data_IF_495113750915
#
_entry.id   IF_495113750915
#
_cell.length_a   1.000
_cell.length_b   1.000
_cell.length_c   1.000
_cell.angle_alpha   90.00
_cell.angle_beta   90.00
_cell.angle_gamma   90.00
#
_symmetry.space_group_name_H-M   'P 1'
#
loop_
_entity.id
_entity.type
_entity.pdbx_description
1 polymer ?
#
# COMPACT_ATOMS: atom_id res chain seq x y z
N UNK A 1 -34.56 7.66 -18.63
CA UNK A 1 -33.87 9.01 -17.63
C UNK A 1 -33.88 8.48 -16.71
N UNK A 2 -32.46 8.14 -16.01
CA UNK A 2 -32.52 7.58 -14.71
C UNK A 2 -31.65 9.13 -14.03
N UNK A 3 -32.79 9.45 -12.98
CA UNK A 3 -32.58 10.08 -11.46
C UNK A 3 -30.88 9.57 -10.43
N UNK A 4 -29.95 9.96 -10.84
CA UNK A 4 -28.82 9.32 -9.68
C UNK A 4 -28.84 10.80 -8.68
N UNK A 5 -29.62 10.33 -7.29
CA UNK A 5 -29.46 10.44 -6.13
C UNK A 5 -27.62 10.72 -6.04
N UNK A 6 -27.22 12.29 -5.42
CA UNK A 6 -25.89 12.46 -4.97
C UNK A 6 -26.17 11.68 -3.29
N UNK A 7 -25.26 11.11 -3.10
CA UNK A 7 -24.70 11.13 -1.45
C UNK A 7 -23.30 11.81 -0.89
N UNK A 8 -23.45 13.35 -0.46
CA UNK A 8 -22.72 14.07 0.18
C UNK A 8 -21.58 12.98 1.40
N UNK A 9 -20.46 13.60 0.81
CA UNK A 9 -19.36 13.31 2.09
C UNK A 9 -18.99 15.13 2.05
N UNK A 10 -19.26 15.13 3.29
CA UNK A 10 -19.47 16.27 3.87
C UNK A 10 -17.61 16.52 4.05
N UNK A 11 -17.48 17.66 3.68
CA UNK A 11 -15.78 18.70 4.28
C UNK A 11 -16.74 19.95 4.26
N UNK A 12 -17.12 20.49 5.46
CA UNK A 12 -17.61 22.02 6.10
C UNK A 12 -16.00 22.63 5.75
N UNK A 13 -15.54 22.90 4.90
CA UNK A 13 -14.17 23.94 4.92
C UNK A 13 -15.15 25.18 3.79
N UNK A 14 -15.88 26.21 4.00
CA UNK A 14 -16.38 27.78 3.44
C UNK A 14 -14.90 28.33 3.38
N UNK A 15 -13.97 28.20 3.31
CA UNK A 15 -12.75 29.00 3.05
C UNK A 15 -12.54 29.33 1.73
N UNK A 16 -13.45 29.77 0.71
CA UNK A 16 -13.22 30.35 -0.69
C UNK A 16 -11.97 31.45 -0.85
N UNK A 17 -10.41 30.79 -0.95
CA UNK A 17 -9.51 31.39 -1.34
C UNK A 17 -9.57 32.92 -2.10
N UNK A 18 -9.45 34.05 -1.19
CA UNK A 18 -10.03 35.22 -1.80
C UNK A 18 -8.63 36.03 -2.27
N UNK A 19 -8.30 36.74 -3.41
CA UNK A 19 -6.78 36.95 -3.97
C UNK A 19 -7.44 38.71 -3.61
N UNK A 20 -6.30 39.01 -2.97
CA UNK A 20 -6.19 40.46 -2.28
C UNK A 20 -5.13 41.06 -3.16
N UNK A 21 -5.30 42.55 -4.24
CA UNK A 21 -4.65 42.96 -4.77
C UNK A 21 -4.39 44.29 -4.50
N UNK A 22 -2.99 44.60 -3.35
CA UNK A 22 -2.72 45.81 -3.33
C UNK A 22 -2.54 46.50 -4.11
N UNK A 23 -3.86 48.25 -4.10
CA UNK A 23 -3.10 49.08 -4.67
C UNK A 23 -3.31 50.14 -3.98
N UNK A 24 -1.88 50.76 -4.90
CA UNK A 24 -1.41 52.27 -3.82
C UNK A 24 -1.82 53.38 -4.24
N UNK A 25 -2.53 53.76 -2.97
CA UNK A 25 -3.32 55.09 -3.14
C UNK A 25 -2.31 55.96 -1.99
N UNK A 26 -2.03 57.25 -2.68
CA UNK A 26 -1.13 58.52 -2.02
C UNK A 26 -2.38 59.10 -1.69
N UNK A 27 -2.83 59.55 0.16
CA UNK A 27 -3.60 60.43 0.16
C UNK A 27 -3.22 62.05 -0.02
N UNK A 28 -3.37 62.95 -0.74
CA UNK A 28 -2.69 64.29 -0.95
C UNK A 28 -2.79 65.43 0.05
N UNK A 29 -3.44 64.62 1.32
CA UNK A 29 -3.83 65.52 2.49
C UNK A 29 -3.65 65.29 3.25
N UNK A 30 -3.10 64.28 3.50
CA UNK A 30 -2.83 63.39 4.89
C UNK A 30 -3.87 63.46 5.96
N UNK A 31 -5.00 63.17 5.34
CA UNK A 31 -5.93 62.14 6.17
C UNK A 31 -5.79 60.42 6.05
N UNK A 32 -5.98 59.79 6.83
CA UNK A 32 -6.13 58.06 6.76
C UNK A 32 -7.21 57.83 6.40
N UNK A 33 -7.23 57.00 4.71
CA UNK A 33 -7.93 56.59 3.68
C UNK A 33 -7.98 55.31 4.21
N UNK A 34 -9.21 54.57 4.89
CA UNK A 34 -9.89 53.18 4.96
C UNK A 34 -9.69 52.70 3.88
N UNK A 35 -9.00 51.47 3.42
CA UNK A 35 -8.94 51.28 2.03
C UNK A 35 -9.99 49.63 2.40
N UNK A 36 -10.83 49.43 1.69
CA UNK A 36 -11.61 47.81 1.63
C UNK A 36 -10.70 47.23 0.41
N UNK A 37 -9.90 46.27 0.52
CA UNK A 37 -9.71 45.53 -0.87
C UNK A 37 -10.57 44.60 -1.33
N UNK A 38 -10.66 44.72 -2.67
CA UNK A 38 -11.47 44.70 -3.40
C UNK A 38 -11.42 42.77 -2.99
N UNK A 39 -12.16 41.79 -2.76
CA UNK A 39 -11.62 40.57 -2.69
C UNK A 39 -12.83 40.11 -3.93
N UNK A 40 -11.98 39.16 -4.96
CA UNK A 40 -12.57 38.36 -5.62
C UNK A 40 -12.25 37.33 -5.23
N UNK A 41 -13.87 36.45 -5.82
CA UNK A 41 -13.92 34.82 -5.51
C UNK A 41 -13.03 34.12 -6.19
N UNK A 42 -12.29 33.55 -6.28
CA UNK A 42 -11.75 32.91 -7.23
C UNK A 42 -12.06 30.88 -7.23
N UNK A 43 -12.35 30.67 -8.18
CA UNK A 43 -13.21 29.19 -8.34
C UNK A 43 -11.90 28.23 -7.73
N UNK A 44 -12.13 27.36 -7.04
CA UNK A 44 -10.75 26.21 -6.74
C UNK A 44 -10.31 25.77 -8.19
N UNK A 45 -8.98 25.27 -8.31
CA UNK A 45 -8.64 24.97 -9.27
C UNK A 45 -9.44 23.69 -9.86
N UNK A 46 -9.74 23.31 -10.58
CA UNK A 46 -10.22 21.71 -11.01
C UNK A 46 -9.03 21.49 -11.79
N UNK A 47 -8.37 20.48 -11.35
CA UNK A 47 -7.46 19.72 -12.65
C UNK A 47 -8.15 18.30 -12.62
N UNK A 48 -7.67 18.29 -13.88
CA UNK A 48 -8.42 17.13 -14.88
C UNK A 48 -7.89 15.81 -14.47
N UNK A 49 -7.38 15.39 -13.12
CA UNK A 49 -6.98 14.09 -12.86
C UNK A 49 -8.20 13.24 -13.37
N UNK A 50 -7.92 12.50 -13.99
CA UNK A 50 -8.45 11.05 -14.28
C UNK A 50 -7.71 10.39 -12.80
N UNK A 51 -9.23 10.34 -12.08
CA UNK A 51 -9.26 9.18 -10.59
C UNK A 51 -8.87 7.67 -11.16
N UNK A 52 -8.26 6.79 -11.13
CA UNK A 52 -7.72 5.95 -11.71
C UNK A 52 -9.25 5.14 -11.48
N UNK A 53 -9.45 4.16 -12.16
CA UNK A 53 -11.48 3.45 -11.55
C UNK A 53 -11.06 2.76 -10.89
N UNK A 54 -9.93 1.89 -10.66
CA UNK A 54 -9.36 1.06 -9.46
C UNK A 54 -8.20 1.15 -8.96
N UNK A 55 -7.94 1.05 -7.58
CA UNK A 55 -7.06 1.19 -6.66
C UNK A 55 -5.77 0.69 -7.83
N UNK A 56 -5.01 1.83 -7.25
CA UNK A 56 -3.32 1.10 -8.37
C UNK A 56 -2.96 0.77 -7.02
N UNK A 57 -2.57 -0.83 -6.48
CA UNK A 57 -1.45 -1.57 -5.56
C UNK A 57 -0.05 -0.75 -5.78
N UNK A 58 0.72 0.11 -4.89
CA UNK A 58 1.83 0.76 -4.65
C UNK A 58 3.04 -0.07 -4.01
N UNK A 59 4.14 0.24 -4.14
CA UNK A 59 4.79 0.16 -2.70
C UNK A 59 4.35 0.47 -1.38
N UNK A 60 3.69 1.94 -1.57
CA UNK A 60 3.57 2.27 -0.45
C UNK A 60 1.86 1.99 0.41
N UNK A 61 1.42 0.79 -0.53
CA UNK A 61 0.16 -0.26 0.00
C UNK A 61 0.70 -1.55 1.17
N UNK A 62 2.16 -1.68 1.04
CA UNK A 62 3.20 -2.49 2.19
C UNK A 62 3.83 -1.90 2.99
N UNK A 63 3.56 -0.62 3.90
CA UNK A 63 4.14 -0.19 4.33
C UNK A 63 3.72 -0.89 5.63
N UNK A 64 4.62 -0.89 6.94
CA UNK A 64 4.00 -1.55 7.96
C UNK A 64 2.91 -1.00 8.61
N UNK A 65 2.07 -1.47 9.40
CA UNK A 65 0.48 -1.89 9.83
C UNK A 65 0.42 -1.56 11.26
N UNK A 66 1.53 -1.82 11.78
CA UNK A 66 1.05 -1.75 13.27
C UNK A 66 0.22 -0.62 13.97
N UNK A 67 -0.46 -1.28 14.83
CA UNK A 67 -1.38 -0.21 15.27
C UNK A 67 -1.56 0.22 17.11
N UNK A 68 -0.55 1.10 17.63
CA UNK A 68 0.36 0.90 18.75
C UNK A 68 -0.23 0.11 19.69
N UNK A 69 -0.67 -1.21 19.73
CA UNK A 69 -1.25 -1.49 20.61
C UNK A 69 0.00 -2.74 21.68
N UNK A 70 -0.84 -2.67 22.88
CA UNK A 70 0.34 -3.71 23.94
C UNK A 70 -0.25 -5.31 24.24
N UNK A 71 0.77 -5.91 24.60
CA UNK A 71 0.25 -7.22 24.79
C UNK A 71 1.40 -7.27 26.14
N UNK A 72 0.56 -7.69 27.25
CA UNK A 72 1.22 -7.66 28.33
C UNK A 72 1.46 -9.02 28.33
N UNK A 73 2.72 -9.64 28.76
CA UNK A 73 3.33 -11.41 28.74
C UNK A 73 3.52 -11.18 30.57
N UNK A 74 3.93 -12.64 30.99
CA UNK A 74 4.33 -12.93 32.83
C UNK A 74 5.49 -12.19 33.20
N UNK A 75 6.51 -11.80 32.11
CA UNK A 75 8.17 -11.45 32.00
C UNK A 75 8.31 -9.43 31.60
N UNK A 76 7.17 -9.12 30.28
CA UNK A 76 7.16 -7.74 29.83
C UNK A 76 6.10 -7.62 29.33
N UNK A 77 5.82 -5.74 29.10
CA UNK A 77 5.46 -5.58 27.90
C UNK A 77 5.85 -5.11 26.79
N UNK A 78 5.39 -6.00 25.89
CA UNK A 78 5.30 -5.86 24.66
C UNK A 78 4.50 -4.36 23.67
N UNK A 79 5.11 -3.43 22.89
CA UNK A 79 4.38 -2.52 22.34
C UNK A 79 4.68 -2.39 20.95
N UNK A 80 3.42 -2.70 20.16
CA UNK A 80 3.66 -2.52 18.88
C UNK A 80 3.69 -1.06 18.37
N UNK A 81 4.39 -0.86 16.85
CA UNK A 81 4.83 0.33 16.46
C UNK A 81 3.52 1.25 16.01
N UNK A 82 3.65 2.33 15.58
CA UNK A 82 2.46 3.05 14.50
C UNK A 82 3.20 2.86 13.22
N UNK A 83 2.39 1.73 12.96
CA UNK A 83 2.71 1.55 11.69
C UNK A 83 2.74 1.94 10.72
N UNK A 84 2.11 3.80 10.14
CA UNK A 84 2.13 4.51 9.06
C UNK A 84 2.61 5.29 9.64
N UNK A 85 2.97 5.75 10.84
CA UNK A 85 3.68 7.08 11.53
C UNK A 85 5.17 6.67 11.40
N UNK A 86 5.94 5.66 11.86
CA UNK A 86 7.28 5.63 11.64
C UNK A 86 7.52 5.25 10.11
N UNK A 87 6.26 4.17 9.64
CA UNK A 87 6.81 4.18 7.70
C UNK A 87 6.84 5.46 7.20
N UNK A 88 6.11 6.64 7.47
CA UNK A 88 6.53 8.20 6.68
C UNK A 88 7.65 8.92 7.17
N UNK A 89 8.14 8.08 8.38
CA UNK A 89 9.38 9.10 8.58
C UNK A 89 10.83 8.04 8.46
N UNK A 90 10.90 6.84 7.94
CA UNK A 90 11.75 6.02 7.57
C UNK A 90 11.95 5.55 6.24
N UNK A 91 13.05 5.71 5.59
CA UNK A 91 12.72 4.93 4.23
C UNK A 91 12.29 3.09 4.06
N UNK A 92 11.43 2.70 4.10
CA UNK A 92 11.46 1.59 3.26
C UNK A 92 11.40 0.97 2.25
N UNK A 93 12.15 -0.14 2.27
CA UNK A 93 12.46 -0.78 0.83
C UNK A 93 11.04 -1.73 0.63
N UNK A 94 10.88 -1.97 -1.12
CA UNK A 94 9.81 -3.32 -1.06
C UNK A 94 10.35 -3.58 -2.25
N UNK A 95 10.33 -5.00 -2.62
CA UNK A 95 11.01 -5.51 -3.93
C UNK A 95 9.99 -5.15 -4.93
N UNK A 96 10.29 -4.77 -6.03
CA UNK A 96 9.46 -3.97 -7.23
C UNK A 96 8.81 -5.27 -7.58
N UNK A 97 9.57 -6.65 -7.62
CA UNK A 97 8.95 -8.27 -8.11
C UNK A 97 7.71 -8.38 -7.15
N UNK A 98 7.76 -7.96 -5.56
CA UNK A 98 6.44 -8.20 -4.79
C UNK A 98 5.47 -7.38 -5.41
N UNK A 99 5.63 -6.39 -5.46
CA UNK A 99 4.09 -5.13 -5.86
C UNK A 99 3.88 -5.83 -7.52
N UNK A 100 4.37 -6.37 -8.04
CA UNK A 100 3.90 -6.46 -9.95
C UNK A 100 3.31 -7.90 -9.94
N UNK A 101 4.02 -8.97 -8.50
CA UNK A 101 3.36 -10.56 -8.27
C UNK A 101 1.75 -9.99 -7.69
N UNK A 102 1.62 -9.01 -6.85
CA UNK A 102 0.32 -8.58 -6.02
C UNK A 102 -0.75 -7.81 -7.13
N UNK A 103 -0.10 -6.80 -8.12
CA UNK A 103 -0.73 -6.26 -8.79
C UNK A 103 -1.43 -7.41 -9.71
N UNK A 104 -0.76 -8.44 -10.30
CA UNK A 104 -1.41 -9.35 -11.01
C UNK A 104 -1.91 -10.38 -10.44
N UNK A 105 -2.20 -10.45 -9.26
CA UNK A 105 -3.23 -11.10 -8.55
C UNK A 105 -4.19 -10.22 -8.09
N UNK A 106 -4.30 -9.02 -8.01
CA UNK A 106 -5.34 -8.28 -7.95
C UNK A 106 -6.39 -7.94 -8.95
N UNK A 107 -5.81 -8.63 -9.91
CA UNK A 107 -5.93 -7.61 -11.69
C UNK A 107 -7.45 -9.51 -12.00
N UNK A 108 -6.98 -10.35 -11.16
CA UNK A 108 -7.91 -11.78 -11.44
C UNK A 108 -8.73 -11.99 -10.40
N UNK A 109 -8.80 -11.89 -8.91
CA UNK A 109 -9.62 -11.53 -8.13
C UNK A 109 -8.67 -10.53 -6.68
N UNK A 110 -9.65 -9.98 -6.05
CA UNK A 110 -10.02 -8.97 -5.23
C UNK A 110 -9.14 -9.68 -3.98
N UNK A 111 -7.80 -8.94 -3.95
CA UNK A 111 -6.66 -9.07 -2.93
C UNK A 111 -6.84 -7.73 -1.70
N UNK A 112 -6.69 -7.91 -0.43
CA UNK A 112 -6.63 -7.36 0.15
C UNK A 112 -5.41 -8.07 1.07
N UNK A 113 -4.07 -7.02 0.75
CA UNK A 113 -2.66 -6.64 2.07
C UNK A 113 -3.27 -6.59 3.16
N UNK A 114 -2.70 -7.62 3.92
CA UNK A 114 -3.34 -7.99 5.68
C UNK A 114 -1.87 -7.46 5.87
N UNK A 115 -0.37 -7.78 5.50
CA UNK A 115 0.80 -7.59 6.17
C UNK A 115 1.85 -7.39 4.93
N UNK A 116 2.52 -6.01 5.11
CA UNK A 116 3.72 -5.99 3.96
C UNK A 116 5.33 -6.12 4.42
N UNK A 117 5.81 -4.66 4.26
CA UNK A 117 7.15 -4.55 5.28
C UNK A 117 6.71 -4.27 6.72
N UNK A 118 7.19 -4.94 7.84
CA UNK A 118 7.43 -4.80 8.84
C UNK A 118 8.36 -4.34 9.78
N UNK A 119 8.66 -3.44 10.66
CA UNK A 119 9.33 -2.86 11.12
C UNK A 119 9.32 -4.16 12.56
N UNK A 120 10.90 -4.20 13.02
CA UNK A 120 11.96 -5.14 14.12
C UNK A 120 10.47 -5.15 15.20
N UNK A 121 10.15 -4.04 15.61
CA UNK A 121 8.84 -3.95 16.82
C UNK A 121 7.85 -4.76 16.53
N UNK A 122 6.83 -4.17 15.17
CA UNK A 122 6.21 -4.80 14.47
C UNK A 122 5.91 -6.37 14.72
N UNK A 123 6.97 -6.98 13.74
CA UNK A 123 7.67 -8.55 13.84
C UNK A 123 7.24 -8.94 15.27
N UNK A 124 8.04 -8.35 15.93
CA UNK A 124 8.14 -8.88 17.51
C UNK A 124 6.90 -8.98 18.20
N UNK A 125 6.21 -7.66 17.82
CA UNK A 125 4.80 -7.77 18.26
C UNK A 125 3.79 -8.88 17.76
N UNK A 126 3.72 -8.68 16.68
CA UNK A 126 2.99 -10.09 15.49
C UNK A 126 3.28 -11.82 16.23
N UNK A 127 4.63 -11.95 16.03
CA UNK A 127 5.32 -12.87 16.71
C UNK A 127 4.33 -13.42 18.24
N UNK A 128 4.78 -12.65 19.49
CA UNK A 128 4.08 -12.60 20.29
C UNK A 128 2.60 -12.92 20.51
N UNK A 129 2.18 -12.06 19.44
CA UNK A 129 0.27 -12.57 19.44
C UNK A 129 -0.07 -14.23 18.83
N UNK A 130 1.10 -14.86 18.36
CA UNK A 130 1.23 -15.81 17.42
C UNK A 130 0.91 -15.89 15.93
N UNK A 131 0.78 -14.75 15.50
CA UNK A 131 1.19 -14.33 14.12
C UNK A 131 2.39 -14.46 13.58
N UNK A 132 2.95 -15.96 12.95
CA UNK A 132 4.07 -16.28 12.63
C UNK A 132 4.33 -16.11 11.54
N UNK A 133 5.08 -13.71 11.32
CA UNK A 133 5.37 -13.84 9.78
C UNK A 133 6.78 -14.16 9.46
N UNK A 134 7.34 -14.37 8.51
CA UNK A 134 8.38 -14.42 8.34
C UNK A 134 9.41 -13.10 8.26
N UNK A 135 10.92 -13.32 8.54
CA UNK A 135 12.49 -12.25 8.77
C UNK A 135 12.13 -11.55 7.11
N UNK A 136 11.63 -12.22 6.02
CA UNK A 136 11.35 -11.48 4.99
C UNK A 136 10.68 -9.91 4.78
N UNK A 137 9.85 -9.85 5.85
CA UNK A 137 8.77 -8.56 6.22
C UNK A 137 9.63 -7.49 6.28
N UNK A 138 10.69 -7.80 7.12
CA UNK A 138 11.80 -6.88 7.53
C UNK A 138 12.90 -6.11 6.43
N UNK A 139 12.55 -7.15 5.40
CA UNK A 139 13.44 -6.44 4.17
C UNK A 139 12.63 -6.55 2.84
N UNK A 140 10.71 -6.30 2.99
CA UNK A 140 10.05 -5.98 2.27
C UNK A 140 10.03 -6.73 1.04
N UNK A 141 10.74 -8.11 1.25
CA UNK A 141 10.51 -9.37 0.45
C UNK A 141 9.73 -10.59 0.53
N UNK A 142 8.45 -10.22 1.38
CA UNK A 142 7.53 -11.11 2.09
C UNK A 142 5.88 -10.38 2.35
N UNK A 143 4.92 -10.64 1.39
CA UNK A 143 3.23 -10.16 1.90
C UNK A 143 2.55 -10.84 2.00
N UNK A 144 2.17 -10.83 3.34
CA UNK A 144 0.67 -11.86 3.59
C UNK A 144 -0.89 -11.08 2.83
N UNK A 145 -1.20 -12.01 1.79
CA UNK A 145 -2.95 -10.83 1.31
C UNK A 145 -3.81 -11.98 1.78
N UNK A 146 -4.80 -11.84 2.36
CA UNK A 146 -6.39 -12.13 2.16
C UNK A 146 -6.82 -12.73 0.76
N UNK A 147 -7.12 -13.91 1.03
CA UNK A 147 -8.10 -14.33 -0.94
C UNK A 147 -9.16 -14.52 -0.45
N UNK A 148 -10.47 -14.50 -1.14
CA UNK A 148 -11.50 -15.19 -1.71
C UNK A 148 -11.38 -16.86 -1.25
N UNK A 149 -12.35 -17.17 -0.61
CA UNK A 149 -11.87 -18.99 -0.35
C UNK A 149 -12.32 -20.08 -1.07
N UNK A 150 -12.39 -19.41 -2.31
CA UNK A 150 -12.96 -20.02 -3.51
C UNK A 150 -11.08 -19.98 -4.53
N UNK A 151 -10.34 -19.35 -3.74
CA UNK A 151 -9.44 -19.29 -5.04
C UNK A 151 -8.22 -20.35 -4.51
N UNK A 152 -7.72 -21.65 -5.14
CA UNK A 152 -7.03 -22.76 -5.21
C UNK A 152 -5.32 -22.47 -5.59
N UNK A 153 -4.22 -23.05 -5.50
CA UNK A 153 -2.99 -22.72 -5.68
C UNK A 153 -3.05 -23.17 -7.50
N UNK A 154 -3.89 -24.27 -7.62
CA UNK A 154 -4.23 -23.98 -9.38
C UNK A 154 -4.53 -23.12 -10.10
N UNK A 155 -5.35 -22.35 -9.69
CA UNK A 155 -5.88 -21.03 -10.18
C UNK A 155 -4.61 -20.10 -10.05
N UNK A 156 -3.96 -19.54 -9.24
CA UNK A 156 -2.66 -18.97 -9.08
C UNK A 156 -1.79 -19.26 -10.26
N UNK A 157 -1.60 -20.78 -10.00
CA UNK A 157 -0.90 -21.04 -10.98
C UNK A 157 -0.77 -20.78 -12.33
N UNK A 158 -2.05 -20.85 -13.14
CA UNK A 158 -2.56 -20.33 -14.40
C UNK A 158 -2.25 -18.96 -14.29
N UNK A 159 -1.97 -18.25 -13.87
CA UNK A 159 -2.07 -16.74 -13.96
C UNK A 159 -0.64 -16.26 -13.92
N UNK A 160 0.64 -16.90 -12.88
CA UNK A 160 1.76 -16.30 -12.85
C UNK A 160 2.72 -16.61 -13.85
N UNK A 161 1.92 -16.98 -15.53
CA UNK A 161 2.92 -17.43 -16.26
C UNK A 161 2.84 -15.45 -17.12
N UNK A 162 2.01 -14.68 -17.19
CA UNK A 162 1.37 -13.54 -17.37
C UNK A 162 2.98 -12.66 -16.90
N UNK A 163 3.71 -13.11 -15.93
CA UNK A 163 4.95 -12.01 -15.73
C UNK A 163 5.77 -12.24 -15.82
N UNK A 164 6.01 -13.04 -17.06
CA UNK A 164 7.33 -12.93 -17.97
C UNK A 164 6.89 -12.68 -19.90
N UNK A 165 5.92 -12.28 -19.82
CA UNK A 165 5.37 -11.88 -21.49
C UNK A 165 5.86 -10.78 -22.10
N UNK A 166 6.55 -10.04 -21.09
CA UNK A 166 7.10 -8.74 -21.88
C UNK A 166 8.37 -8.68 -22.05
N UNK A 167 9.02 -8.27 -22.84
CA UNK A 167 10.43 -8.61 -23.80
C UNK A 167 11.57 -8.07 -22.21
N UNK A 168 11.66 -9.14 -21.48
CA UNK A 168 12.89 -9.17 -20.27
C UNK A 168 13.63 -10.44 -20.84
N UNK A 169 14.89 -9.64 -20.49
CA UNK A 169 16.16 -9.61 -21.00
C UNK A 169 16.98 -10.64 -20.02
N UNK A 170 17.02 -12.54 -20.06
CA UNK A 170 18.07 -13.07 -19.07
C UNK A 170 17.28 -14.06 -18.46
N UNK A 171 17.20 -14.74 -17.55
CA UNK A 171 16.54 -16.06 -17.78
C UNK A 171 15.47 -16.55 -16.42
N UNK A 172 14.31 -16.52 -16.81
CA UNK A 172 13.74 -16.85 -15.37
C UNK A 172 13.12 -18.22 -15.48
N UNK A 173 13.16 -18.85 -14.26
CA UNK A 173 12.91 -20.28 -14.55
C UNK A 173 10.98 -20.19 -14.14
N UNK A 174 10.81 -20.19 -15.23
CA UNK A 174 9.18 -20.15 -15.62
C UNK A 174 8.26 -21.57 -15.10
N UNK A 175 9.29 -21.85 -14.68
CA UNK A 175 8.51 -23.73 -13.86
C UNK A 175 8.29 -23.60 -12.72
N UNK A 176 7.20 -23.84 -12.75
CA UNK A 176 6.73 -23.63 -10.88
C UNK A 176 6.63 -25.04 -10.23
N UNK A 177 7.23 -25.54 -9.21
CA UNK A 177 7.04 -26.70 -8.35
C UNK A 177 5.51 -26.48 -7.18
N UNK A 178 5.16 -27.63 -7.15
CA UNK A 178 3.84 -27.12 -6.83
C UNK A 178 4.01 -28.18 -5.30
N UNK A 179 3.54 -28.06 -4.51
CA UNK A 179 2.67 -28.79 -3.45
C UNK A 179 1.36 -28.64 -2.85
N UNK A 180 0.73 -29.40 -1.74
CA UNK A 180 -0.18 -29.09 -1.77
C UNK A 180 -1.03 -27.50 -1.05
N UNK A 181 0.25 -26.40 -0.34
CA UNK A 181 0.16 -25.97 0.34
C UNK A 181 1.25 -24.80 -0.38
N UNK A 182 2.10 -24.84 -1.35
CA UNK A 182 3.10 -24.17 -1.70
C UNK A 182 3.41 -24.12 -3.15
N UNK A 183 3.36 -23.31 -3.93
CA UNK A 183 4.06 -23.15 -5.06
C UNK A 183 5.17 -22.04 -5.05
N UNK A 184 5.97 -22.70 -5.81
CA UNK A 184 7.20 -21.31 -5.90
C UNK A 184 8.37 -21.96 -7.30
N UNK A 185 8.92 -20.90 -7.79
CA UNK A 185 10.11 -21.26 -8.66
C UNK A 185 11.33 -20.26 -7.72
N UNK A 186 12.58 -20.48 -8.32
CA UNK A 186 13.63 -19.68 -8.24
C UNK A 186 13.46 -17.95 -7.99
N UNK A 187 12.48 -17.84 -8.13
CA UNK A 187 12.40 -16.14 -7.96
C UNK A 187 11.78 -15.98 -6.74
N UNK A 188 10.60 -16.47 -6.31
CA UNK A 188 9.69 -16.45 -5.18
C UNK A 188 8.97 -17.59 -4.77
N UNK A 189 8.22 -17.85 -3.48
CA UNK A 189 7.28 -18.69 -3.48
C UNK A 189 6.21 -18.01 -2.79
N UNK A 190 5.01 -19.05 -3.00
CA UNK A 190 3.51 -18.28 -2.55
C UNK A 190 3.03 -19.54 -1.45
N UNK A 191 2.46 -19.44 -0.45
CA UNK A 191 2.07 -19.94 0.75
C UNK A 191 0.46 -19.84 0.69
N UNK A 192 -0.22 -20.90 0.55
CA UNK A 192 -1.31 -20.76 0.75
C UNK A 192 -1.74 -21.47 2.11
N UNK A 193 -2.60 -20.86 3.53
CA UNK A 193 -2.72 -20.97 4.44
C UNK A 193 -4.43 -20.55 4.67
N UNK A 194 -4.77 -21.03 5.62
CA UNK A 194 -6.02 -21.44 6.01
C UNK A 194 -6.44 -20.81 7.40
N UNK A 195 -6.66 -19.97 8.17
CA UNK A 195 -6.74 -19.40 9.31
C UNK A 195 -7.77 -18.62 9.50
N UNK A 196 -8.85 -19.09 10.94
CA UNK A 196 -10.02 -18.11 11.29
C UNK A 196 -11.10 -18.56 9.90
N UNK A 197 -11.15 -19.34 9.63
CA UNK A 197 -11.98 -19.26 8.11
C UNK A 197 -11.74 -19.07 7.11
N UNK A 198 -10.71 -18.13 7.32
CA UNK A 198 -10.42 -17.32 5.92
C UNK A 198 -9.10 -18.00 5.39
N UNK A 199 -9.05 -17.43 3.72
CA UNK A 199 -7.87 -17.92 3.24
C UNK A 199 -6.91 -16.69 2.88
N UNK A 200 -5.29 -17.27 3.13
CA UNK A 200 -4.42 -16.51 3.32
C UNK A 200 -3.37 -16.77 2.53
N UNK A 201 -2.66 -15.94 1.64
CA UNK A 201 -1.67 -15.89 1.03
C UNK A 201 -0.31 -15.20 1.21
N UNK A 202 0.72 -16.24 1.67
CA UNK A 202 2.20 -15.73 1.76
C UNK A 202 2.65 -15.57 0.12
N UNK A 203 3.52 -14.24 0.24
CA UNK A 203 4.49 -14.02 -1.02
C UNK A 203 5.74 -13.71 -0.41
N UNK A 204 6.93 -14.89 -1.06
CA UNK A 204 8.26 -14.67 -0.66
C UNK A 204 9.31 -14.33 -1.55
N UNK A 205 9.84 -13.10 -1.83
CA UNK A 205 10.86 -13.13 -2.97
C UNK A 205 12.36 -13.98 -2.28
N UNK A 206 12.82 -14.74 -3.10
CA UNK A 206 14.08 -15.26 -3.25
C UNK A 206 15.08 -15.16 -3.91
N UNK A 207 14.89 -14.70 -4.93
CA UNK A 207 15.90 -13.71 -5.76
C UNK A 207 15.67 -12.25 -6.11
N UNK A 208 16.67 -11.25 -5.75
CA UNK A 208 16.48 -10.07 -6.70
C UNK A 208 16.81 -9.91 -7.93
N UNK A 209 15.96 -9.63 -8.85
CA UNK A 209 16.06 -9.82 -10.28
C UNK A 209 17.29 -8.81 -10.65
N UNK A 210 17.08 -7.31 -10.23
CA UNK A 210 17.59 -6.36 -10.00
C UNK A 210 19.19 -6.40 -9.81
N UNK A 211 19.41 -6.68 -8.67
CA UNK A 211 20.76 -6.53 -8.41
C UNK A 211 21.43 -8.12 -8.64
N UNK A 212 20.54 -8.97 -9.26
CA UNK A 212 21.06 -10.65 -9.70
C UNK A 212 21.71 -11.44 -8.43
N UNK A 213 21.39 -11.18 -7.07
CA UNK A 213 21.67 -11.64 -5.79
C UNK A 213 20.52 -12.61 -4.97
N UNK A 214 20.37 -13.47 -4.17
CA UNK A 214 19.67 -14.23 -3.65
C UNK A 214 19.49 -13.26 -2.44
N UNK A 215 18.21 -13.58 -2.10
CA UNK A 215 17.12 -12.71 -0.93
C UNK A 215 17.54 -13.54 0.43
N UNK A 216 18.17 -13.19 1.30
CA UNK A 216 18.35 -14.10 2.32
C UNK A 216 17.41 -13.81 3.50
#
# INVERSE_FOLDING_TARGET
>A
MCSIVFCLGCSKDTSHPYLVIPERITSQLGIPVTLYPISEEVPNPRYDWQCPKHHIITKYSLHCRGHQEKLETDDCILYDCDGLQHSLFQEFFVFPRLVTIIRLLNTHFPCSIVEGYCCPNHLAFSSAQGNHLSKKHLIGAAALLSLPDSISLDHIKRILPALYTQKQVLPFIKEFQKSEVMLENGEFSLKIQKMDGYSYLTIEILYDLENNIPVI
#
